data_IF_657327044640
#
_entry.id   IF_657327044640
#
_cell.length_a   1.000
_cell.length_b   1.000
_cell.length_c   1.000
_cell.angle_alpha   90.00
_cell.angle_beta   90.00
_cell.angle_gamma   90.00
#
_symmetry.space_group_name_H-M   'P 1'
#
loop_
_entity.id
_entity.type
_entity.pdbx_description
1 polymer ?
#
# COMPACT_ATOMS: atom_id res chain seq x y z
N UNK A 1 -12.80 -0.56 -13.69
CA UNK A 1 -12.59 -1.34 -12.41
C UNK A 1 -14.01 -2.50 -11.91
N UNK A 2 -15.20 -1.97 -11.65
CA UNK A 2 -16.28 -2.62 -11.40
C UNK A 2 -16.08 -4.49 -11.78
N UNK A 3 -15.65 -4.05 -13.36
CA UNK A 3 -15.84 -5.79 -14.16
C UNK A 3 -14.64 -6.51 -13.01
N UNK A 4 -13.33 -5.61 -13.10
CA UNK A 4 -11.86 -6.53 -12.87
C UNK A 4 -12.17 -7.23 -11.32
N UNK A 5 -12.79 -6.19 -10.50
CA UNK A 5 -13.42 -7.00 -8.95
C UNK A 5 -14.10 -7.93 -8.80
N UNK A 6 -15.07 -7.93 -10.18
CA UNK A 6 -15.88 -9.01 -10.32
C UNK A 6 -15.36 -10.40 -10.51
N UNK A 7 -14.48 -9.93 -11.66
CA UNK A 7 -13.44 -11.23 -12.17
C UNK A 7 -12.69 -11.41 -10.78
N UNK A 8 -11.80 -10.97 -10.15
CA UNK A 8 -11.17 -10.89 -8.90
C UNK A 8 -12.32 -11.63 -8.07
N UNK A 9 -13.19 -11.27 -7.74
CA UNK A 9 -14.54 -12.15 -7.11
C UNK A 9 -14.77 -13.71 -7.31
N UNK A 10 -14.49 -14.10 -8.57
CA UNK A 10 -15.16 -15.03 -9.74
C UNK A 10 -13.59 -16.05 -9.11
N UNK A 11 -12.76 -15.40 -9.30
CA UNK A 11 -11.21 -16.13 -9.20
C UNK A 11 -10.98 -16.36 -7.46
N UNK A 12 -11.38 -15.71 -6.93
CA UNK A 12 -11.53 -15.43 -5.19
C UNK A 12 -9.77 -14.78 -5.21
N UNK A 13 -9.70 -14.74 -3.80
CA UNK A 13 -8.72 -13.56 -3.21
C UNK A 13 -7.88 -14.13 -2.08
N UNK A 14 -6.77 -14.25 -2.06
CA UNK A 14 -5.91 -14.74 -1.06
C UNK A 14 -5.42 -15.80 -1.46
N UNK A 15 -4.66 -16.31 -0.05
CA UNK A 15 -3.54 -17.49 0.38
C UNK A 15 -4.34 -19.18 -0.71
N UNK A 16 -5.53 -19.38 -0.39
CA UNK A 16 -6.24 -20.61 -0.58
C UNK A 16 -7.22 -20.16 -2.00
N UNK A 17 -7.15 -19.49 -2.40
CA UNK A 17 -7.92 -19.01 -3.80
C UNK A 17 -8.32 -20.31 -4.93
N UNK A 18 -6.75 -20.72 -5.15
CA UNK A 18 -6.84 -22.18 -6.16
C UNK A 18 -7.38 -23.36 -5.16
N UNK A 19 -8.06 -23.43 -3.97
CA UNK A 19 -8.83 -24.29 -3.14
C UNK A 19 -10.43 -23.81 -3.25
N UNK A 20 -10.74 -22.41 -3.76
CA UNK A 20 -11.79 -21.85 -4.23
C UNK A 20 -12.14 -21.14 -2.79
N UNK A 21 -11.30 -20.93 -1.91
CA UNK A 21 -12.00 -19.68 -1.13
C UNK A 21 -11.66 -18.40 -1.56
N UNK A 22 -12.24 -17.13 -0.56
CA UNK A 22 -11.87 -15.84 -1.17
C UNK A 22 -12.96 -15.67 -1.91
N UNK A 23 -13.81 -16.25 -2.54
CA UNK A 23 -14.83 -15.72 -3.66
C UNK A 23 -15.84 -14.48 -3.03
N UNK A 24 -15.98 -13.51 -3.95
CA UNK A 24 -16.91 -12.65 -3.13
C UNK A 24 -18.04 -12.04 -4.23
N UNK A 25 -19.17 -11.26 -3.98
CA UNK A 25 -19.68 -10.82 -5.03
C UNK A 25 -19.38 -9.07 -4.73
N UNK A 26 -19.40 -8.36 -5.82
CA UNK A 26 -19.05 -6.84 -5.78
C UNK A 26 -20.55 -6.12 -5.77
N UNK A 27 -20.67 -5.19 -4.96
CA UNK A 27 -22.04 -4.17 -4.42
C UNK A 27 -22.12 -3.39 -5.60
N UNK A 28 -22.58 -2.47 -5.27
CA UNK A 28 -22.06 -0.84 -5.67
C UNK A 28 -20.98 -0.23 -5.65
N UNK A 29 -20.44 0.23 -6.60
CA UNK A 29 -19.66 1.08 -6.38
C UNK A 29 -19.97 2.75 -6.00
N UNK A 30 -19.59 2.84 -4.86
CA UNK A 30 -20.49 4.12 -4.64
C UNK A 30 -19.22 5.47 -4.52
N UNK A 31 -19.76 6.52 -5.35
CA UNK A 31 -18.15 7.44 -5.33
C UNK A 31 -18.28 8.28 -3.70
N UNK A 32 -17.26 8.61 -3.47
CA UNK A 32 -17.23 9.41 -1.85
C UNK A 32 -16.67 10.38 -1.85
N UNK A 33 -17.29 11.38 -1.85
CA UNK A 33 -16.15 12.79 -1.51
C UNK A 33 -15.98 12.90 0.39
N UNK A 34 -14.33 12.73 0.20
CA UNK A 34 -14.27 13.30 1.35
C UNK A 34 -13.77 14.35 1.50
N UNK A 35 -14.14 15.14 3.09
CA UNK A 35 -14.18 16.68 3.28
C UNK A 35 -12.70 16.61 3.57
N UNK A 36 -12.00 17.58 2.86
CA UNK A 36 -10.51 17.91 3.00
C UNK A 36 -10.64 18.77 4.26
N UNK A 37 -9.57 18.49 5.12
CA UNK A 37 -9.28 19.87 5.95
C UNK A 37 -8.92 20.99 5.03
N UNK A 38 -9.53 22.28 5.70
CA UNK A 38 -9.25 23.26 4.78
C UNK A 38 -7.77 24.03 5.06
N UNK A 39 -7.12 23.45 6.51
CA UNK A 39 -5.76 23.46 6.66
C UNK A 39 -4.81 22.58 6.86
N UNK A 40 -5.14 21.36 5.81
CA UNK A 40 -4.17 19.98 5.98
C UNK A 40 -2.78 20.23 5.96
N UNK A 41 -2.29 19.42 6.85
CA UNK A 41 -0.32 19.89 6.96
C UNK A 41 0.05 18.59 6.89
N UNK A 42 -0.56 17.58 7.02
CA UNK A 42 -0.35 16.18 6.68
C UNK A 42 -1.01 15.38 5.79
N UNK A 43 -0.62 13.91 6.27
CA UNK A 43 -1.50 12.72 5.05
C UNK A 43 -1.49 11.67 5.78
N UNK A 44 -2.46 11.28 6.07
CA UNK A 44 -2.96 9.74 7.13
C UNK A 44 -2.96 8.31 6.06
N UNK A 45 -2.37 7.42 6.05
CA UNK A 45 -2.43 6.67 5.19
C UNK A 45 -3.62 5.50 5.26
N UNK A 46 -3.84 5.16 4.26
CA UNK A 46 -4.71 3.99 4.40
C UNK A 46 -4.80 2.86 3.98
N UNK A 47 -3.59 2.91 3.73
CA UNK A 47 -2.54 1.01 3.53
C UNK A 47 -0.86 1.16 3.74
N UNK A 48 -0.64 0.07 3.61
CA UNK A 48 1.52 0.21 3.97
C UNK A 48 1.87 0.78 2.57
N UNK A 49 2.59 1.90 3.49
CA UNK A 49 3.45 2.45 2.31
C UNK A 49 4.70 2.66 2.63
N UNK A 50 5.76 2.58 1.73
CA UNK A 50 7.02 2.56 1.60
C UNK A 50 7.52 4.37 1.38
N UNK A 51 7.65 5.18 2.63
CA UNK A 51 8.18 6.32 2.65
C UNK A 51 9.48 7.16 2.05
N UNK A 52 10.02 6.55 1.82
CA UNK A 52 11.45 6.67 1.94
C UNK A 52 11.68 7.62 0.10
N UNK A 53 12.27 8.28 -0.01
CA UNK A 53 13.21 9.08 -1.16
C UNK A 53 11.61 10.52 -1.11
N UNK A 54 11.29 10.73 -0.46
CA UNK A 54 10.30 12.05 -0.31
C UNK A 54 10.71 12.51 0.87
N UNK A 55 10.31 14.40 0.86
CA UNK A 55 10.67 15.12 1.72
C UNK A 55 9.39 15.09 3.25
N UNK A 56 10.34 14.87 4.16
CA UNK A 56 9.54 14.77 5.34
C UNK A 56 10.12 15.04 6.18
N UNK A 57 9.07 16.05 7.37
CA UNK A 57 9.17 16.90 8.75
C UNK A 57 9.50 15.46 9.53
N UNK A 58 10.74 14.36 9.41
CA UNK A 58 10.59 13.37 10.12
C UNK A 58 10.41 13.23 11.34
N UNK A 59 10.21 14.13 12.21
CA UNK A 59 9.89 14.40 13.87
C UNK A 59 8.66 14.81 13.97
N UNK A 60 8.02 15.06 12.73
CA UNK A 60 6.38 15.16 12.64
C UNK A 60 5.71 13.83 11.60
N UNK A 61 6.37 12.81 11.59
CA UNK A 61 5.78 11.18 10.98
C UNK A 61 5.88 10.00 12.26
N UNK A 62 4.45 9.73 12.01
CA UNK A 62 4.16 8.83 13.25
C UNK A 62 4.19 7.82 12.12
N UNK A 63 4.70 6.39 12.66
CA UNK A 63 4.02 5.25 12.38
C UNK A 63 4.37 4.32 12.59
N UNK A 64 3.79 2.77 13.00
CA UNK A 64 4.18 1.56 13.13
C UNK A 64 5.27 0.91 11.64
N UNK A 65 5.50 -0.23 11.59
CA UNK A 65 6.52 -1.07 10.85
C UNK A 65 5.93 -2.35 10.40
N UNK A 66 6.32 -2.50 9.38
CA UNK A 66 5.55 -4.30 9.01
C UNK A 66 6.66 -4.52 8.54
N UNK A 67 7.06 -6.22 8.57
CA UNK A 67 7.52 -6.62 7.19
C UNK A 67 6.88 -7.74 6.35
N UNK A 68 7.17 -7.62 4.93
CA UNK A 68 5.89 -8.06 3.96
C UNK A 68 7.00 -9.57 3.75
N UNK A 69 6.69 -10.89 3.82
CA UNK A 69 7.37 -11.84 3.45
C UNK A 69 6.45 -12.40 2.57
N UNK A 70 7.12 -12.85 1.42
CA UNK A 70 6.02 -13.69 0.54
C UNK A 70 7.03 -14.31 -0.64
N UNK A 71 6.21 -15.47 -1.41
CA UNK A 71 6.63 -16.03 -2.44
C UNK A 71 6.04 -15.48 -3.41
N UNK A 72 6.64 -15.72 -4.62
CA UNK A 72 6.08 -15.24 -5.48
C UNK A 72 5.13 -16.27 -6.42
N UNK A 73 4.31 -16.04 -7.47
CA UNK A 73 3.16 -17.15 -7.93
C UNK A 73 3.63 -18.62 -8.56
N UNK A 74 2.45 -19.74 -8.89
CA UNK A 74 2.98 -21.02 -8.58
C UNK A 74 4.26 -21.58 -9.36
N UNK A 75 4.17 -20.13 -10.58
CA UNK A 75 5.52 -20.70 -11.81
C UNK A 75 6.91 -20.19 -11.41
N UNK A 76 7.09 -19.77 -9.99
CA UNK A 76 8.42 -19.29 -10.01
C UNK A 76 8.78 -20.36 -8.84
N UNK A 77 8.01 -21.25 -8.69
CA UNK A 77 8.64 -22.63 -8.08
C UNK A 77 9.36 -23.22 -8.61
N UNK A 78 9.35 -23.47 -9.72
CA UNK A 78 10.36 -24.18 -10.91
C UNK A 78 11.90 -23.38 -10.88
N UNK A 79 11.94 -21.65 -10.45
CA UNK A 79 12.89 -21.43 -10.70
C UNK A 79 14.08 -21.21 -10.00
N UNK A 80 13.78 -22.54 -8.66
CA UNK A 80 14.76 -22.92 -7.63
C UNK A 80 14.58 -21.81 -6.43
N UNK A 81 14.49 -20.52 -6.14
CA UNK A 81 14.11 -19.59 -4.94
C UNK A 81 12.87 -19.02 -5.57
N UNK A 82 11.79 -19.09 -4.97
CA UNK A 82 10.17 -18.74 -5.40
C UNK A 82 10.27 -17.55 -4.16
N UNK A 83 11.11 -17.10 -3.69
CA UNK A 83 11.20 -15.98 -2.13
C UNK A 83 11.42 -14.54 -2.43
N UNK A 84 10.64 -13.95 -2.47
CA UNK A 84 11.07 -12.40 -2.34
C UNK A 84 11.22 -11.88 -1.10
N UNK A 85 12.19 -10.67 -0.89
CA UNK A 85 13.19 -10.48 0.24
C UNK A 85 12.12 -9.63 0.75
N UNK A 86 12.57 -10.32 2.40
CA UNK A 86 11.69 -9.37 3.15
C UNK A 86 11.86 -7.80 3.06
N UNK A 87 10.70 -7.39 2.68
CA UNK A 87 10.49 -5.61 2.67
C UNK A 87 9.65 -5.00 3.93
N UNK A 88 10.02 -4.01 4.57
CA UNK A 88 10.07 -3.37 5.14
C UNK A 88 8.86 -2.07 4.96
N UNK A 89 7.94 -1.64 5.43
CA UNK A 89 6.88 -1.07 5.05
C UNK A 89 6.37 -0.30 6.29
N UNK A 90 5.61 1.01 6.32
CA UNK A 90 4.92 1.45 7.34
C UNK A 90 3.31 1.01 7.21
N UNK A 91 2.50 0.73 7.74
CA UNK A 91 1.44 0.11 8.82
C UNK A 91 0.00 1.70 8.34
N UNK A 92 -1.10 0.94 7.74
CA UNK A 92 -1.97 1.85 7.37
C UNK A 92 -2.26 2.60 9.04
N UNK A 93 -2.96 4.22 8.66
CA UNK A 93 -3.03 4.87 9.72
C UNK A 93 -1.70 5.51 10.06
N UNK A 94 -0.79 5.55 9.41
CA UNK A 94 0.56 6.28 9.05
C UNK A 94 0.27 7.63 9.01
N UNK A 95 0.75 8.21 9.79
CA UNK A 95 0.55 10.00 9.70
C UNK A 95 2.11 10.21 8.69
N UNK A 96 2.06 11.06 7.52
CA UNK A 96 3.27 11.81 7.07
C UNK A 96 2.88 13.33 7.52
N UNK A 97 3.84 13.90 7.49
CA UNK A 97 4.21 15.36 7.45
C UNK A 97 4.96 15.55 6.20
N UNK A 98 4.84 16.51 5.06
CA UNK A 98 5.81 17.02 4.10
C UNK A 98 6.36 18.07 4.27
N UNK A 99 7.30 18.07 4.03
CA UNK A 99 8.23 19.48 4.13
C UNK A 99 7.25 20.50 3.55
N UNK A 100 7.03 20.35 2.43
CA UNK A 100 5.56 21.17 1.52
C UNK A 100 4.33 20.69 1.43
N UNK A 101 3.11 20.98 2.29
CA UNK A 101 2.08 20.17 1.64
C UNK A 101 1.18 20.77 0.52
N UNK A 102 1.04 19.26 -0.39
CA UNK A 102 0.56 19.61 -1.49
C UNK A 102 -0.91 18.29 -1.67
N UNK A 103 -1.28 18.77 -2.75
CA UNK A 103 -2.52 18.20 -2.78
C UNK A 103 -2.57 16.54 -3.17
N UNK A 104 -1.98 15.12 -2.63
CA UNK A 104 -2.10 14.10 -3.57
C UNK A 104 -3.01 13.00 -3.01
N UNK A 105 -2.92 11.98 -3.87
CA UNK A 105 -3.93 10.80 -3.42
C UNK A 105 -3.37 9.27 -3.01
N UNK A 106 -1.60 9.66 -3.12
CA UNK A 106 -0.71 8.63 -2.26
C UNK A 106 0.12 9.02 -2.52
N UNK A 107 0.77 8.24 -1.26
CA UNK A 107 2.00 8.44 -0.54
C UNK A 107 2.83 6.94 -0.85
N UNK A 108 4.26 7.29 -0.73
CA UNK A 108 5.08 6.15 -0.66
C UNK A 108 5.34 6.12 -2.36
N UNK A 109 5.82 4.96 -2.71
CA UNK A 109 6.65 4.17 -3.99
C UNK A 109 6.40 2.66 -4.49
N UNK A 110 6.63 2.39 -5.58
CA UNK A 110 7.00 1.13 -5.64
C UNK A 110 8.55 0.42 -5.50
N UNK A 111 8.68 -0.45 -4.91
CA UNK A 111 9.73 -0.50 -4.70
C UNK A 111 10.34 -1.99 -5.52
N UNK A 112 11.44 -1.79 -6.24
CA UNK A 112 11.98 -2.58 -6.79
C UNK A 112 13.07 -3.11 -6.73
N UNK A 113 13.92 -4.63 -7.29
CA UNK A 113 15.06 -5.29 -6.29
C UNK A 113 14.57 -5.88 -5.14
N UNK A 114 13.31 -6.45 -5.24
CA UNK A 114 13.17 -7.21 -4.10
C UNK A 114 12.58 -8.34 -4.08
N UNK A 115 13.71 -8.88 -5.37
CA UNK A 115 13.64 -10.55 -5.17
C UNK A 115 15.40 -10.71 -5.70
N UNK A 116 15.68 -11.51 -5.77
CA UNK A 116 16.92 -12.16 -5.96
C UNK A 116 16.92 -12.94 -7.26
N UNK A 117 15.94 -13.86 -7.72
CA UNK A 117 15.60 -14.74 -8.50
C UNK A 117 14.76 -13.89 -9.62
N UNK A 118 13.83 -12.78 -9.54
CA UNK A 118 12.60 -12.54 -10.78
C UNK A 118 13.29 -11.32 -10.37
N UNK A 119 14.13 -10.36 -11.16
CA UNK A 119 14.63 -8.97 -11.02
C UNK A 119 13.89 -8.20 -11.44
N UNK A 120 12.61 -8.72 -11.93
CA UNK A 120 11.54 -7.73 -12.22
C UNK A 120 10.32 -7.17 -11.55
N UNK A 121 10.47 -8.41 -10.30
CA UNK A 121 9.41 -8.07 -9.24
C UNK A 121 9.44 -6.92 -8.65
N UNK A 122 8.57 -6.41 -8.51
CA UNK A 122 7.85 -5.06 -8.08
C UNK A 122 7.15 -5.39 -7.04
N UNK A 123 7.19 -4.55 -5.32
CA UNK A 123 6.68 -4.46 -4.38
C UNK A 123 5.62 -3.27 -4.50
N UNK A 124 4.41 -3.44 -4.33
CA UNK A 124 3.52 -1.97 -3.85
C UNK A 124 3.70 -1.65 -2.78
N UNK A 125 4.63 -0.27 -2.63
CA UNK A 125 4.41 0.60 -1.20
C UNK A 125 4.22 1.85 -1.43
N UNK A 126 2.96 2.30 -2.44
CA UNK A 126 2.19 3.53 -2.36
C UNK A 126 1.04 3.13 -1.48
N UNK A 127 0.51 3.99 -1.17
CA UNK A 127 -0.91 3.88 -0.20
C UNK A 127 -1.87 5.10 -0.46
N UNK A 128 -3.18 4.92 -0.58
CA UNK A 128 -3.64 6.45 -0.68
C UNK A 128 -3.90 6.64 0.78
N UNK A 129 -4.26 7.73 0.68
CA UNK A 129 -4.22 9.23 1.65
C UNK A 129 -5.39 9.78 1.63
N UNK A 130 -5.69 10.15 3.52
CA UNK A 130 -6.56 11.29 3.29
C UNK A 130 -5.57 12.37 4.09
N UNK A 131 -5.73 13.74 3.45
CA UNK A 131 -5.28 15.24 4.29
C UNK A 131 -5.52 15.01 5.35
N UNK A 132 -5.46 15.63 6.20
CA UNK A 132 -5.54 15.61 7.70
C UNK A 132 -4.78 17.36 7.90
N UNK A 133 -5.42 17.76 9.09
CA UNK A 133 -4.69 18.64 9.92
C UNK A 133 -4.17 17.97 11.54
N UNK A 134 -3.23 18.27 11.77
CA UNK A 134 -2.24 17.48 12.56
C UNK A 134 -1.49 18.80 13.07
N UNK A 135 -2.08 18.74 14.44
CA UNK A 135 -1.23 19.90 15.41
C UNK A 135 -0.30 19.22 16.39
N UNK A 136 1.01 19.50 15.90
CA UNK A 136 2.47 18.83 16.43
C UNK A 136 2.55 19.82 17.48
N UNK A 137 2.48 19.71 19.01
CA UNK A 137 3.37 20.67 19.55
C UNK A 137 4.30 20.45 19.68
N UNK A 138 5.20 21.62 19.17
CA UNK A 138 6.86 21.52 19.43
C UNK A 138 7.45 20.99 21.22
#
# INVERSE_FOLDING_TARGET
LKGLLQQLGTFGYGKEASTGAGKFVVGDLIPINLNKHSQANAYLSLGHAAPQGHAWQTEHCYYNTTVRFGRHGAEAVYIGSPFKNPTMLTTAGAIFSPSQFEQCLFVGQGLTGVSNTIKTTVQQGYAPVLPVYFDSKD
#
